data_IF_821688447172
#
_entry.id   IF_821688447172
#
_cell.length_a   1.000
_cell.length_b   1.000
_cell.length_c   1.000
_cell.angle_alpha   90.00
_cell.angle_beta   90.00
_cell.angle_gamma   90.00
#
_symmetry.space_group_name_H-M   'P 1'
#
loop_
_entity.id
_entity.type
_entity.pdbx_description
1 polymer ?
#
# COMPACT_ATOMS: atom_id res chain seq x y z
N UNK A 1 -13.29 8.31 3.63
CA UNK A 1 -12.49 6.86 2.96
C UNK A 1 -12.60 7.48 1.62
N UNK A 2 -11.73 7.91 1.15
CA UNK A 2 -11.68 8.06 -0.72
C UNK A 2 -10.42 7.29 -1.17
N UNK A 3 -11.73 6.27 -1.94
CA UNK A 3 -11.80 5.30 -2.74
C UNK A 3 -10.69 6.12 -4.03
N UNK A 4 -9.17 5.93 -3.59
CA UNK A 4 -8.69 6.29 -4.57
C UNK A 4 -8.96 5.18 -5.70
N UNK A 5 -10.02 4.25 -6.30
CA UNK A 5 -9.68 3.71 -7.75
C UNK A 5 -9.45 4.39 -9.17
N UNK A 6 -8.43 4.41 -9.57
CA UNK A 6 -8.14 5.22 -11.19
C UNK A 6 -8.51 4.40 -11.77
N UNK A 7 -9.70 4.87 -12.16
CA UNK A 7 -9.97 3.60 -13.40
C UNK A 7 -9.68 4.52 -14.71
N UNK A 8 -8.71 3.51 -15.20
CA UNK A 8 -7.71 3.88 -16.70
C UNK A 8 -8.38 3.78 -17.67
N UNK A 9 -9.21 4.77 -17.98
CA UNK A 9 -9.88 3.92 -19.07
C UNK A 9 -9.30 4.69 -20.62
N UNK A 10 -8.35 3.90 -21.32
CA UNK A 10 -7.08 4.62 -22.21
C UNK A 10 -8.24 4.63 -23.33
N UNK A 11 -9.52 4.22 -23.65
CA UNK A 11 -10.32 3.89 -25.13
C UNK A 11 -10.39 4.83 -25.22
N UNK A 12 -11.00 5.80 -24.28
CA UNK A 12 -11.01 7.35 -25.00
C UNK A 12 -10.00 8.46 -25.10
N UNK A 13 -9.01 8.28 -24.43
CA UNK A 13 -7.89 9.23 -24.70
C UNK A 13 -6.84 9.08 -25.90
N UNK A 14 -6.96 7.87 -26.43
CA UNK A 14 -5.83 7.23 -27.00
C UNK A 14 -6.97 7.50 -28.46
N UNK A 15 -6.49 8.25 -29.47
CA UNK A 15 -6.93 8.65 -30.88
C UNK A 15 -6.74 7.72 -31.76
N UNK A 16 -7.42 6.72 -32.26
CA UNK A 16 -7.08 5.79 -33.11
C UNK A 16 -6.85 6.34 -34.64
N UNK A 17 -4.97 6.48 -34.63
CA UNK A 17 -4.60 7.17 -35.92
C UNK A 17 -3.05 6.27 -35.90
N UNK A 18 -3.04 5.42 -37.35
CA UNK A 18 -1.97 5.23 -37.37
C UNK A 18 -0.62 5.81 -38.11
N UNK A 19 0.68 6.08 -37.64
CA UNK A 19 1.54 6.69 -37.92
C UNK A 19 2.82 6.55 -37.00
N UNK A 20 4.33 6.66 -37.49
CA UNK A 20 5.38 7.06 -36.37
C UNK A 20 5.61 7.91 -35.67
N UNK A 21 4.44 9.19 -35.72
CA UNK A 21 4.60 10.36 -34.86
C UNK A 21 3.83 9.52 -33.94
N UNK A 22 2.38 9.50 -34.02
CA UNK A 22 1.72 8.77 -33.12
C UNK A 22 2.02 7.47 -32.02
N UNK A 23 3.17 6.67 -32.19
CA UNK A 23 3.68 5.92 -31.36
C UNK A 23 4.46 6.51 -30.29
N UNK A 24 5.31 7.57 -30.56
CA UNK A 24 5.92 8.63 -30.39
C UNK A 24 5.15 9.32 -28.94
N UNK A 25 3.99 9.46 -29.57
CA UNK A 25 2.78 10.70 -28.39
C UNK A 25 2.51 9.52 -27.39
N UNK A 26 1.96 8.39 -27.89
CA UNK A 26 1.69 7.56 -27.13
C UNK A 26 2.84 6.99 -25.64
N UNK A 27 3.88 7.07 -26.22
CA UNK A 27 4.95 6.65 -25.79
C UNK A 27 5.42 7.37 -24.31
N UNK A 28 4.90 8.54 -25.05
CA UNK A 28 5.14 9.78 -23.65
C UNK A 28 3.98 9.54 -22.55
N UNK A 29 2.95 9.68 -23.24
CA UNK A 29 1.66 9.96 -22.71
C UNK A 29 1.69 8.44 -21.53
N UNK A 30 1.77 7.21 -22.04
CA UNK A 30 1.81 6.32 -21.11
C UNK A 30 2.90 6.38 -19.95
N UNK A 31 4.65 7.04 -20.54
CA UNK A 31 5.45 7.14 -19.46
C UNK A 31 4.88 8.37 -18.43
N UNK A 32 3.97 9.46 -19.23
CA UNK A 32 3.73 10.66 -18.09
C UNK A 32 2.53 9.91 -17.18
N UNK A 33 1.59 8.96 -17.36
CA UNK A 33 0.47 8.55 -16.70
C UNK A 33 1.46 7.60 -15.77
N UNK A 34 2.07 6.53 -16.10
CA UNK A 34 3.24 5.95 -14.56
C UNK A 34 3.62 6.85 -13.98
N UNK A 35 4.22 7.73 -14.14
CA UNK A 35 5.08 8.35 -13.43
C UNK A 35 4.26 9.43 -12.76
N UNK A 36 2.84 9.76 -12.60
CA UNK A 36 1.52 10.43 -12.22
C UNK A 36 1.37 9.78 -11.15
N UNK A 37 1.20 8.00 -11.41
CA UNK A 37 0.75 6.86 -10.51
C UNK A 37 1.94 6.73 -8.99
N UNK A 38 3.26 6.84 -9.64
CA UNK A 38 4.06 7.39 -8.69
C UNK A 38 3.98 8.41 -7.64
N UNK A 39 3.76 9.57 -8.24
CA UNK A 39 3.86 10.89 -7.56
C UNK A 39 2.88 10.41 -6.52
N UNK A 40 1.26 9.80 -6.78
CA UNK A 40 0.35 9.93 -6.05
C UNK A 40 0.47 8.28 -5.29
N UNK A 41 1.43 8.04 -5.17
CA UNK A 41 1.66 6.60 -4.47
C UNK A 41 0.20 5.55 -4.76
N UNK A 42 0.04 5.37 -6.09
CA UNK A 42 -1.05 4.58 -6.39
C UNK A 42 -0.81 3.51 -6.44
N UNK A 43 -1.38 2.24 -5.98
CA UNK A 43 -0.63 0.83 -6.15
C UNK A 43 -1.73 -0.22 -6.49
N UNK A 44 -2.78 0.05 -6.37
CA UNK A 44 -3.99 -0.55 -7.16
C UNK A 44 -4.45 -0.54 -8.30
N UNK A 45 -4.17 -1.02 -9.67
CA UNK A 45 -4.68 -0.57 -11.11
C UNK A 45 -5.69 -1.11 -11.70
N UNK A 46 -6.42 -0.67 -12.01
CA UNK A 46 -7.65 -1.48 -12.80
C UNK A 46 -7.40 -0.38 -14.05
N UNK A 47 -7.12 -1.28 -14.99
CA UNK A 47 -6.84 -0.99 -16.55
C UNK A 47 -7.74 -2.31 -17.62
N UNK A 48 -8.52 -1.20 -18.62
CA UNK A 48 -8.93 -1.29 -19.74
C UNK A 48 -8.15 -1.12 -20.83
N UNK A 49 -7.32 -2.10 -21.68
CA UNK A 49 -7.00 -1.70 -23.00
C UNK A 49 -7.26 -2.73 -23.75
N UNK A 50 -6.71 -2.57 -25.05
CA UNK A 50 -6.50 -3.74 -26.02
C UNK A 50 -4.99 -3.61 -26.42
N UNK A 51 -5.09 -5.39 -26.84
CA UNK A 51 -3.82 -6.48 -26.94
C UNK A 51 -2.52 -5.38 -27.09
N UNK A 52 -2.58 -4.69 -27.80
CA UNK A 52 -1.42 -4.25 -28.36
C UNK A 52 -1.00 -3.23 -27.25
N UNK A 53 -2.31 -1.80 -27.37
CA UNK A 53 -1.35 -1.27 -26.09
C UNK A 53 -1.35 -2.06 -24.31
N UNK A 54 -1.98 -2.87 -24.21
CA UNK A 54 -1.61 -3.76 -22.82
C UNK A 54 0.18 -4.24 -22.82
N UNK A 55 0.48 -4.42 -24.17
CA UNK A 55 1.81 -5.13 -24.28
C UNK A 55 2.96 -3.58 -24.24
N UNK A 56 2.28 -3.02 -25.02
CA UNK A 56 3.13 -1.50 -24.66
C UNK A 56 3.51 -1.05 -23.40
N UNK A 57 2.04 -0.85 -22.81
CA UNK A 57 2.12 -0.73 -21.70
C UNK A 57 2.78 -1.08 -20.37
N UNK A 58 2.60 -2.03 -20.34
CA UNK A 58 3.40 -3.45 -19.38
C UNK A 58 4.91 -3.45 -19.81
N UNK A 59 5.79 -3.01 -20.95
CA UNK A 59 6.88 -2.50 -21.28
C UNK A 59 7.35 -1.58 -20.65
N UNK A 60 6.43 0.02 -20.58
CA UNK A 60 6.72 0.91 -19.86
C UNK A 60 6.67 0.93 -18.42
N UNK A 61 5.65 0.10 -18.02
CA UNK A 61 5.68 0.07 -16.50
C UNK A 61 7.04 -0.96 -15.46
N UNK A 62 7.52 -1.73 -16.98
CA UNK A 62 8.69 -2.52 -16.50
C UNK A 62 9.69 -1.51 -16.15
N UNK A 63 10.21 -0.50 -17.20
CA UNK A 63 10.87 0.29 -17.37
C UNK A 63 11.36 1.33 -15.83
N UNK A 64 9.51 1.52 -15.75
CA UNK A 64 9.06 2.55 -14.60
C UNK A 64 9.33 1.74 -13.36
N UNK A 65 9.16 0.07 -13.05
CA UNK A 65 9.20 -0.79 -12.03
C UNK A 65 7.91 -0.24 -11.32
N UNK A 66 6.62 -0.29 -12.00
CA UNK A 66 5.34 -0.27 -11.84
C UNK A 66 4.98 -2.09 -11.61
N UNK A 67 5.71 -2.48 -10.66
CA UNK A 67 4.90 -4.24 -10.84
C UNK A 67 5.66 -4.79 -9.29
N UNK A 68 5.37 -6.28 -9.10
CA UNK A 68 5.76 -6.59 -7.96
C UNK A 68 4.81 -6.76 -6.52
N UNK A 69 5.73 -6.97 -5.27
CA UNK A 69 5.16 -6.95 -4.28
C UNK A 69 4.50 -5.36 -3.50
N UNK A 70 4.34 -4.66 -4.32
CA UNK A 70 4.11 -3.12 -3.98
C UNK A 70 2.55 -2.65 -4.63
N UNK A 71 2.72 -3.37 -5.93
CA UNK A 71 1.43 -2.94 -7.17
C UNK A 71 0.34 -4.10 -7.78
N UNK A 72 -0.49 -3.90 -7.78
CA UNK A 72 -1.30 -5.12 -8.17
C UNK A 72 -1.80 -4.27 -9.34
N UNK A 73 -1.89 -4.81 -10.30
CA UNK A 73 -3.06 -4.66 -11.93
C UNK A 73 -4.08 -5.78 -11.95
N UNK A 74 -4.94 -4.60 -12.58
CA UNK A 74 -6.26 -5.59 -13.19
C UNK A 74 -6.62 -5.59 -13.87
N UNK A 75 -6.84 -5.85 -14.97
CA UNK A 75 -7.38 -5.70 -16.57
C UNK A 75 -8.16 -6.76 -16.61
N UNK A 76 -8.96 -5.86 -17.92
CA UNK A 76 -10.03 -6.32 -18.73
C UNK A 76 -9.28 -7.81 -19.82
N UNK A 77 -9.61 -9.37 -19.26
CA UNK A 77 -9.04 -10.35 -20.47
C UNK A 77 -9.08 -9.79 -21.38
N UNK A 78 -8.77 -10.34 -22.69
CA UNK A 78 -8.60 -9.85 -24.58
C UNK A 78 -9.72 -11.57 -24.66
N UNK A 79 -10.83 -11.49 -26.01
CA UNK A 79 -11.02 -12.80 -26.43
C UNK A 79 -10.48 -13.24 -27.38
N UNK A 80 -9.31 -13.70 -27.08
CA UNK A 80 -8.44 -14.51 -27.90
C UNK A 80 -7.99 -16.05 -27.56
N UNK A 81 -7.23 -16.16 -28.39
CA UNK A 81 -6.65 -17.56 -28.15
C UNK A 81 -5.34 -17.44 -28.36
N UNK A 82 -4.66 -16.17 -28.74
CA UNK A 82 -3.28 -16.26 -28.73
C UNK A 82 -2.70 -15.57 -27.15
N UNK A 83 -0.98 -16.28 -26.93
CA UNK A 83 -0.96 -15.59 -26.12
C UNK A 83 -0.24 -14.05 -26.28
N UNK A 84 -1.45 -12.89 -25.43
CA UNK A 84 -1.04 -11.65 -25.97
C UNK A 84 0.48 -11.19 -26.13
N UNK A 85 1.19 -11.74 -24.81
CA UNK A 85 2.08 -11.26 -24.04
C UNK A 85 3.42 -11.72 -24.94
N UNK A 86 3.26 -12.11 -26.21
CA UNK A 86 4.11 -12.80 -27.46
C UNK A 86 4.42 -11.93 -28.43
N UNK A 87 3.15 -10.63 -28.69
CA UNK A 87 3.31 -9.83 -29.54
C UNK A 87 4.32 -8.83 -29.59
N UNK A 88 4.78 -8.66 -31.08
CA UNK A 88 6.52 -8.13 -31.06
C UNK A 88 6.17 -6.32 -29.92
N UNK A 89 6.96 -6.39 -29.47
CA UNK A 89 7.60 -4.95 -28.99
C UNK A 89 8.86 -4.51 -28.37
N UNK A 90 9.35 -3.31 -28.32
CA UNK A 90 10.52 -2.96 -27.96
C UNK A 90 11.37 -3.05 -27.16
N UNK A 91 10.29 -4.13 -25.80
CA UNK A 91 11.11 -4.62 -24.98
C UNK A 91 11.74 -5.98 -25.11
N UNK A 92 12.35 -6.32 -24.01
CA UNK A 92 12.56 -7.49 -23.77
C UNK A 92 11.55 -8.77 -23.10
N UNK A 93 11.35 -9.68 -23.33
CA UNK A 93 10.49 -10.84 -22.99
C UNK A 93 10.33 -11.27 -21.69
N UNK A 94 11.97 -11.18 -21.15
CA UNK A 94 11.97 -10.93 -19.47
C UNK A 94 11.46 -9.98 -18.99
N UNK A 95 11.72 -8.58 -19.57
CA UNK A 95 11.50 -7.52 -18.69
C UNK A 95 9.70 -7.43 -18.34
N UNK A 96 9.08 -8.03 -19.88
CA UNK A 96 7.27 -7.71 -20.14
C UNK A 96 6.95 -8.86 -19.15
N UNK A 97 7.63 -10.42 -18.98
CA UNK A 97 7.09 -11.41 -18.14
C UNK A 97 7.10 -10.71 -16.65
N UNK A 98 8.30 -9.53 -16.36
CA UNK A 98 8.75 -9.47 -14.88
C UNK A 98 7.41 -8.41 -14.34
N UNK A 99 6.97 -7.85 -15.52
CA UNK A 99 6.22 -6.71 -15.06
C UNK A 99 4.25 -7.27 -15.41
N UNK A 100 4.01 -8.25 -16.10
CA UNK A 100 2.75 -8.54 -16.37
C UNK A 100 2.66 -9.83 -15.16
N UNK A 101 3.80 -10.26 -14.48
CA UNK A 101 3.58 -11.44 -13.46
C UNK A 101 2.81 -10.93 -12.34
N UNK A 102 1.91 -11.59 -11.50
CA UNK A 102 1.24 -11.19 -10.82
C UNK A 102 -0.02 -10.63 -10.68
N UNK A 103 -0.54 -10.20 -12.17
CA UNK A 103 -1.64 -9.29 -12.75
C UNK A 103 -2.85 -10.42 -13.02
N UNK A 104 -3.95 -9.58 -12.35
CA UNK A 104 -5.37 -10.24 -12.15
C UNK A 104 -6.13 -9.68 -13.65
N UNK A 105 -6.28 -10.96 -14.50
CA UNK A 105 -7.15 -10.89 -15.33
C UNK A 105 -8.93 -11.34 -15.56
N UNK A 106 -9.87 -10.30 -15.51
CA UNK A 106 -10.92 -10.78 -15.69
C UNK A 106 -11.61 -10.88 -17.03
N UNK A 107 -11.99 -12.59 -17.23
CA UNK A 107 -12.36 -13.22 -18.29
C UNK A 107 -13.39 -14.16 -18.68
N UNK A 108 -14.82 -13.40 -19.29
CA UNK A 108 -15.49 -14.27 -19.91
C UNK A 108 -14.97 -15.66 -20.17
N UNK A 109 -15.46 -17.06 -19.54
CA UNK A 109 -15.08 -18.53 -20.01
C UNK A 109 -15.71 -18.52 -21.11
N UNK A 110 -14.92 -19.44 -22.36
CA UNK A 110 -15.44 -20.15 -23.61
C UNK A 110 -16.46 -20.86 -23.47
N UNK A 111 -16.08 -22.23 -22.66
CA UNK A 111 -16.97 -22.89 -21.76
C UNK A 111 -17.42 -22.87 -21.02
N UNK A 112 -18.42 -23.16 -20.33
CA UNK A 112 -18.74 -23.04 -18.70
C UNK A 112 -17.59 -24.40 -18.02
N UNK A 113 -17.21 -24.07 -16.79
CA UNK A 113 -15.74 -25.03 -16.42
C UNK A 113 -16.79 -25.75 -15.59
N UNK A 114 -18.02 -25.92 -15.36
CA UNK A 114 -19.04 -27.05 -14.70
C UNK A 114 -19.16 -27.84 -15.46
N UNK A 115 -18.48 -29.09 -15.31
CA UNK A 115 -18.56 -30.37 -16.21
C UNK A 115 -19.78 -31.20 -14.97
N UNK A 116 -21.02 -30.37 -15.56
CA UNK A 116 -22.39 -30.78 -15.10
C UNK A 116 -22.95 -31.85 -15.93
N UNK A 117 -23.38 -32.88 -14.93
CA UNK A 117 -24.04 -34.15 -15.57
C UNK A 117 -25.17 -33.77 -16.63
N UNK A 118 -25.78 -32.78 -16.25
CA UNK A 118 -27.35 -32.41 -16.87
C UNK A 118 -27.18 -32.04 -18.05
N UNK A 119 -25.86 -31.51 -18.98
CA UNK A 119 -26.04 -31.10 -20.48
C UNK A 119 -26.44 -32.16 -21.15
N UNK A 120 -27.33 -31.60 -22.21
CA UNK A 120 -28.17 -32.38 -23.06
C UNK A 120 -27.63 -32.76 -23.99
N UNK A 121 -28.01 -33.76 -24.68
CA UNK A 121 -26.97 -34.77 -25.83
C UNK A 121 -26.76 -33.59 -26.75
N UNK A 122 -27.64 -32.91 -27.13
CA UNK A 122 -27.20 -31.87 -28.30
C UNK A 122 -25.57 -31.11 -28.03
N UNK A 123 -25.59 -30.51 -26.65
CA UNK A 123 -24.43 -29.95 -26.42
C UNK A 123 -23.31 -30.69 -26.46
N UNK A 124 -23.59 -32.45 -25.71
CA UNK A 124 -22.13 -33.25 -25.92
C UNK A 124 -22.21 -33.52 -27.37
N UNK A 125 -22.91 -33.47 -28.26
CA UNK A 125 -22.64 -34.00 -29.63
C UNK A 125 -21.80 -32.57 -30.26
N UNK A 126 -22.25 -31.60 -29.98
CA UNK A 126 -21.49 -30.00 -30.42
C UNK A 126 -20.42 -30.00 -29.94
N UNK A 127 -20.07 -30.31 -28.69
CA UNK A 127 -18.58 -30.52 -28.06
C UNK A 127 -17.79 -31.45 -28.73
N UNK A 128 -18.05 -32.32 -29.39
CA UNK A 128 -17.74 -33.24 -29.77
C UNK A 128 -17.32 -32.69 -31.36
N UNK A 129 -18.05 -32.38 -32.28
CA UNK A 129 -17.81 -31.61 -33.78
C UNK A 129 -16.88 -30.33 -33.43
N UNK A 130 -17.07 -29.87 -32.24
CA UNK A 130 -16.41 -28.37 -31.78
C UNK A 130 -14.79 -28.76 -31.46
N UNK A 131 -14.64 -29.94 -31.32
CA UNK A 131 -13.39 -30.69 -30.81
C UNK A 131 -12.30 -30.58 -31.94
N UNK A 132 -12.92 -30.90 -33.41
CA UNK A 132 -12.61 -30.98 -34.30
C UNK A 132 -12.16 -29.61 -35.72
N UNK A 133 -13.08 -28.58 -35.17
CA UNK A 133 -13.29 -27.71 -36.19
C UNK A 133 -11.99 -26.42 -35.60
N UNK A 134 -12.29 -25.95 -36.57
CA UNK A 134 -11.31 -24.11 -36.56
C UNK A 134 -12.16 -23.39 -35.21
N UNK A 135 -11.25 -23.27 -34.70
CA UNK A 135 -12.19 -22.36 -33.31
C UNK A 135 -12.31 -20.97 -33.16
N UNK A 136 -13.29 -19.73 -32.87
CA UNK A 136 -13.29 -18.67 -32.60
C UNK A 136 -13.33 -18.78 -31.15
N UNK A 137 -13.41 -17.68 -30.30
CA UNK A 137 -13.92 -17.29 -29.15
C UNK A 137 -15.67 -17.58 -29.30
N UNK A 138 -16.04 -16.78 -29.59
CA UNK A 138 -17.47 -16.89 -29.28
C UNK A 138 -18.35 -17.77 -30.10
N UNK A 139 -18.08 -19.06 -30.47
CA UNK A 139 -18.86 -20.06 -31.31
C UNK A 139 -19.92 -20.76 -30.39
N UNK A 140 -19.26 -20.83 -29.04
CA UNK A 140 -20.20 -21.82 -28.13
C UNK A 140 -21.24 -20.84 -27.90
N UNK A 141 -21.28 -19.25 -27.62
CA UNK A 141 -22.47 -18.11 -27.15
C UNK A 141 -23.01 -18.06 -28.47
N UNK A 142 -22.37 -18.21 -29.92
CA UNK A 142 -23.34 -18.50 -31.18
C UNK A 142 -24.56 -19.27 -31.18
N UNK A 143 -23.93 -20.82 -30.66
CA UNK A 143 -24.91 -21.71 -30.50
C UNK A 143 -25.70 -21.59 -29.53
N UNK A 144 -25.34 -21.23 -28.32
CA UNK A 144 -26.33 -20.97 -26.96
C UNK A 144 -27.12 -19.83 -27.47
N UNK A 145 -27.51 -18.97 -28.28
CA UNK A 145 -28.14 -17.81 -28.93
C UNK A 145 -28.87 -18.60 -29.85
N UNK A 146 -28.62 -19.37 -30.77
CA UNK A 146 -29.55 -19.74 -31.83
C UNK A 146 -30.65 -20.84 -31.03
N UNK A 147 -30.32 -21.54 -29.91
CA UNK A 147 -31.11 -22.28 -28.75
C UNK A 147 -31.57 -21.37 -28.26
N UNK A 148 -31.78 -20.43 -28.04
CA UNK A 148 -32.62 -19.37 -27.36
C UNK A 148 -33.53 -18.51 -27.89
N UNK A 149 -33.20 -18.65 -29.58
CA UNK A 149 -34.24 -17.60 -30.50
C UNK A 149 -35.06 -19.16 -30.43
N UNK A 150 -34.66 -20.15 -30.66
CA UNK A 150 -35.54 -21.35 -30.87
C UNK A 150 -36.94 -21.43 -29.34
N UNK A 151 -36.21 -21.81 -28.31
CA UNK A 151 -36.98 -21.72 -27.31
C UNK A 151 -37.72 -20.36 -27.32
N UNK A 152 -37.84 -18.77 -27.99
CA UNK A 152 -38.16 -18.01 -28.25
C UNK A 152 -39.72 -18.20 -29.67
N UNK A 153 -39.36 -18.80 -30.48
CA UNK A 153 -39.85 -19.35 -31.57
C UNK A 153 -40.64 -20.04 -31.24
N UNK A 154 -40.67 -21.18 -30.63
CA UNK A 154 -41.79 -21.95 -29.84
C UNK A 154 -43.04 -21.22 -28.78
N UNK A 155 -42.95 -19.79 -28.73
CA UNK A 155 -43.89 -18.81 -28.30
C UNK A 155 -44.89 -18.27 -29.39
N UNK A 156 -46.02 -19.04 -29.11
CA UNK A 156 -46.92 -18.89 -30.39
C UNK A 156 -47.60 -16.73 -30.04
N UNK A 157 -47.62 -16.25 -28.84
CA UNK A 157 -47.61 -14.87 -28.55
C UNK A 157 -46.75 -14.16 -29.00
N UNK A 158 -45.62 -14.30 -29.90
CA UNK A 158 -44.88 -13.78 -30.50
C UNK A 158 -44.75 -13.46 -31.91
N UNK A 159 -45.68 -14.44 -32.67
CA UNK A 159 -46.04 -14.50 -34.00
C UNK A 159 -46.80 -13.24 -34.67
N UNK A 160 -47.69 -12.76 -33.42
CA UNK A 160 -48.81 -12.29 -33.87
C UNK A 160 -48.88 -10.85 -33.26
N UNK A 161 -48.02 -10.73 -32.50
CA UNK A 161 -47.28 -9.15 -31.83
C UNK A 161 -46.00 -8.60 -32.36
N UNK A 162 -45.33 -7.99 -32.55
CA UNK A 162 -44.31 -6.65 -33.04
C UNK A 162 -43.91 -6.23 -31.69
N UNK A 163 -44.11 -6.37 -30.45
CA UNK A 163 -43.99 -5.66 -29.60
C UNK A 163 -42.32 -6.29 -28.62
N UNK A 164 -41.57 -5.11 -28.43
CA UNK A 164 -40.60 -5.26 -27.99
C UNK A 164 -40.72 -5.75 -26.38
N UNK A 165 -41.47 -4.85 -25.51
CA UNK A 165 -41.52 -5.28 -24.30
C UNK A 165 -42.16 -6.99 -23.91
N UNK A 166 -42.77 -7.27 -24.86
CA UNK A 166 -43.52 -8.49 -24.71
C UNK A 166 -42.32 -9.44 -25.13
N UNK A 167 -41.54 -9.30 -26.08
CA UNK A 167 -40.07 -9.92 -26.52
C UNK A 167 -39.14 -9.69 -25.10
N UNK A 168 -38.76 -8.86 -24.25
CA UNK A 168 -38.04 -8.83 -23.30
C UNK A 168 -38.46 -9.19 -22.23
N UNK A 169 -39.76 -9.69 -22.02
CA UNK A 169 -40.87 -10.78 -21.07
C UNK A 169 -40.47 -11.82 -21.65
N UNK A 170 -40.28 -12.64 -22.26
CA UNK A 170 -40.47 -13.41 -22.48
C UNK A 170 -38.63 -14.02 -22.97
N UNK A 171 -38.12 -13.02 -23.25
CA UNK A 171 -36.45 -13.45 -23.08
C UNK A 171 -36.18 -14.15 -21.80
N UNK A 172 -36.83 -12.91 -20.85
CA UNK A 172 -36.69 -13.73 -19.45
C UNK A 172 -37.23 -14.29 -18.51
N UNK A 173 -38.42 -15.40 -19.35
CA UNK A 173 -38.24 -16.75 -19.17
C UNK A 173 -37.60 -17.56 -19.54
N UNK A 174 -36.50 -17.34 -20.46
CA UNK A 174 -35.33 -18.32 -21.15
C UNK A 174 -34.58 -19.19 -19.66
N UNK A 175 -34.84 -19.66 -19.54
CA UNK A 175 -33.70 -21.01 -19.17
C UNK A 175 -33.18 -22.60 -18.59
N UNK A 176 -32.36 -22.64 -19.98
CA UNK A 176 -31.76 -24.03 -20.09
C UNK A 176 -30.15 -23.90 -19.65
N UNK A 177 -29.56 -25.02 -19.82
CA UNK A 177 -28.26 -25.17 -20.22
C UNK A 177 -27.74 -25.70 -21.09
N UNK A 178 -26.32 -24.41 -21.82
CA UNK A 178 -25.98 -24.76 -22.76
C UNK A 178 -24.76 -25.18 -22.84
N UNK A 179 -24.20 -24.64 -23.95
CA UNK A 179 -22.25 -25.07 -24.03
C UNK A 179 -21.50 -24.29 -23.17
N UNK A 180 -22.20 -23.07 -22.99
CA UNK A 180 -21.44 -22.12 -21.99
C UNK A 180 -22.16 -22.02 -20.51
N UNK A 181 -22.64 -22.98 -20.51
CA UNK A 181 -23.29 -23.27 -18.85
C UNK A 181 -24.93 -22.64 -19.09
N UNK A 182 -25.69 -22.47 -17.72
CA UNK A 182 -26.85 -21.79 -17.77
C UNK A 182 -27.22 -20.49 -18.38
N UNK A 183 -28.27 -20.89 -19.68
CA UNK A 183 -28.21 -19.53 -20.14
C UNK A 183 -29.75 -18.79 -19.53
N UNK A 184 -29.53 -17.83 -18.77
CA UNK A 184 -30.45 -16.57 -18.76
C UNK A 184 -30.09 -14.81 -18.71
N UNK A 185 -31.49 -14.65 -18.85
CA UNK A 185 -31.12 -13.24 -19.70
C UNK A 185 -32.16 -12.14 -18.40
N UNK A 186 -31.32 -10.94 -18.26
CA UNK A 186 -31.83 -10.21 -17.29
C UNK A 186 -31.93 -8.84 -17.93
N UNK A 187 -32.91 -7.91 -17.70
CA UNK A 187 -32.62 -6.41 -18.62
C UNK A 187 -32.09 -6.40 -19.77
N UNK A 188 -32.56 -7.67 -20.90
CA UNK A 188 -31.79 -7.59 -21.87
C UNK A 188 -30.20 -7.94 -22.19
N UNK A 189 -29.53 -8.36 -20.87
CA UNK A 189 -28.03 -8.99 -21.16
C UNK A 189 -28.15 -10.15 -20.58
N UNK A 190 -27.58 -11.26 -21.78
CA UNK A 190 -27.42 -12.27 -20.66
C UNK A 190 -26.34 -12.54 -19.05
N UNK A 191 -26.94 -13.29 -17.97
CA UNK A 191 -25.95 -13.53 -16.80
C UNK A 191 -25.10 -14.57 -17.35
N UNK A 192 -23.73 -14.40 -17.01
CA UNK A 192 -22.91 -15.30 -17.77
C UNK A 192 -21.85 -15.17 -16.21
N UNK A 193 -20.91 -16.42 -16.41
CA UNK A 193 -19.89 -16.18 -15.74
C UNK A 193 -18.72 -15.27 -15.77
N UNK A 194 -17.74 -15.41 -14.52
CA UNK A 194 -16.52 -14.59 -14.83
C UNK A 194 -15.47 -15.52 -14.58
N UNK A 195 -14.78 -15.33 -15.32
CA UNK A 195 -13.65 -16.10 -14.99
C UNK A 195 -12.67 -14.89 -14.29
N UNK A 196 -11.87 -15.62 -13.35
CA UNK A 196 -10.33 -14.38 -12.42
C UNK A 196 -9.48 -15.31 -12.64
N UNK A 197 -8.29 -14.90 -13.47
CA UNK A 197 -7.12 -15.55 -14.09
C UNK A 197 -6.13 -14.85 -13.38
N UNK A 198 -4.57 -15.20 -13.14
CA UNK A 198 -3.98 -14.79 -13.22
C UNK A 198 -2.67 -14.60 -13.83
N UNK A 199 -1.63 -14.25 -13.97
CA UNK A 199 -0.17 -14.23 -14.66
C UNK A 199 0.03 -14.73 -13.69
N UNK A 200 1.49 -15.70 -14.37
CA UNK A 200 2.36 -16.48 -13.09
C UNK A 200 3.47 -16.92 -13.90
N UNK A 201 4.86 -15.99 -13.66
CA UNK A 201 6.03 -16.29 -13.95
C UNK A 201 6.01 -17.48 -13.34
N UNK A 202 6.94 -19.09 -14.28
CA UNK A 202 7.11 -19.96 -13.92
C UNK A 202 8.32 -20.72 -14.21
N UNK A 203 8.93 -21.47 -14.05
CA UNK A 203 10.12 -22.41 -14.57
C UNK A 203 9.52 -23.77 -14.83
N UNK A 204 9.21 -24.26 -16.23
CA UNK A 204 8.33 -25.30 -16.59
C UNK A 204 9.50 -26.86 -16.44
N UNK A 205 9.49 -27.63 -15.96
CA UNK A 205 9.86 -28.96 -15.84
C UNK A 205 9.55 -29.71 -16.70
N UNK A 206 10.52 -30.18 -17.54
CA UNK A 206 10.10 -31.23 -18.74
C UNK A 206 8.80 -32.30 -18.71
N UNK A 207 8.51 -32.35 -17.63
CA UNK A 207 7.09 -33.23 -17.21
C UNK A 207 5.98 -32.18 -17.47
N UNK A 208 6.39 -31.21 -18.03
CA UNK A 208 5.34 -29.92 -17.85
C UNK A 208 4.87 -29.33 -16.65
N UNK A 209 4.86 -29.86 -15.56
CA UNK A 209 4.88 -28.85 -14.12
C UNK A 209 5.76 -27.83 -14.13
N UNK A 210 4.87 -26.49 -13.64
CA UNK A 210 4.91 -25.39 -13.16
C UNK A 210 5.78 -24.59 -11.89
N UNK A 211 6.80 -24.80 -12.00
CA UNK A 211 7.28 -24.22 -10.31
C UNK A 211 7.51 -22.81 -10.43
N UNK A 212 6.96 -21.88 -9.28
CA UNK A 212 6.76 -21.23 -8.56
C UNK A 212 7.36 -20.52 -7.98
N UNK A 213 8.27 -19.75 -7.33
CA UNK A 213 8.41 -18.34 -8.02
C UNK A 213 9.50 -18.42 -8.74
N UNK A 214 9.60 -17.78 -10.29
CA UNK A 214 10.30 -17.09 -10.81
C UNK A 214 10.97 -16.12 -10.35
N UNK A 215 12.15 -16.45 -9.31
CA UNK A 215 12.64 -14.99 -8.94
C UNK A 215 13.88 -14.36 -9.69
N UNK A 216 14.32 -13.11 -9.96
CA UNK A 216 13.95 -12.14 -10.86
C UNK A 216 15.67 -12.20 -12.13
N UNK A 217 16.30 -13.41 -11.60
CA UNK A 217 17.98 -13.41 -12.74
C UNK A 217 17.61 -14.70 -13.35
N UNK A 218 16.89 -15.30 -13.57
CA UNK A 218 16.83 -17.06 -14.33
C UNK A 218 16.26 -16.49 -15.77
N UNK A 219 17.09 -16.90 -16.94
CA UNK A 219 16.49 -16.57 -18.03
C UNK A 219 15.27 -17.67 -18.76
N UNK A 220 14.84 -18.80 -18.09
CA UNK A 220 14.22 -19.50 -18.63
C UNK A 220 13.10 -19.48 -18.02
N UNK A 221 12.44 -17.85 -17.64
CA UNK A 221 11.08 -17.91 -17.19
C UNK A 221 10.08 -17.96 -18.07
N UNK A 222 8.91 -18.37 -18.03
CA UNK A 222 7.75 -18.60 -18.54
C UNK A 222 6.14 -18.23 -18.25
N UNK A 223 5.83 -17.59 -19.08
CA UNK A 223 4.25 -16.99 -18.66
C UNK A 223 3.20 -17.89 -18.58
N UNK A 224 2.41 -18.53 -16.88
CA UNK A 224 1.03 -19.35 -17.56
C UNK A 224 0.32 -17.97 -16.93
N UNK A 225 -1.55 -18.66 -17.23
CA UNK A 225 -2.63 -18.16 -16.93
C UNK A 225 -3.02 -19.49 -15.96
N UNK A 226 -3.12 -18.78 -14.35
CA UNK A 226 -3.91 -19.79 -13.21
C UNK A 226 -4.86 -19.12 -12.94
N UNK A 227 -6.16 -20.20 -13.41
CA UNK A 227 -7.93 -19.65 -12.78
C UNK A 227 -7.48 -19.36 -11.42
N UNK A 228 -8.09 -18.34 -10.54
CA UNK A 228 -8.01 -18.20 -9.16
C UNK A 228 -9.54 -18.22 -8.61
N UNK A 229 -10.25 -17.66 -9.37
CA UNK A 229 -12.18 -17.33 -8.77
C UNK A 229 -12.84 -17.58 -10.13
N UNK A 230 -13.93 -18.36 -9.84
CA UNK A 230 -14.81 -18.68 -10.91
C UNK A 230 -16.27 -17.90 -10.10
N UNK A 231 -16.39 -16.78 -10.66
CA UNK A 231 -17.69 -16.01 -10.09
C UNK A 231 -18.95 -16.39 -10.89
N UNK A 232 -19.97 -17.07 -10.34
CA UNK A 232 -21.29 -17.81 -10.94
C UNK A 232 -22.07 -17.26 -10.68
N UNK A 233 -23.14 -17.15 -11.13
CA UNK A 233 -24.45 -16.59 -10.67
C UNK A 233 -25.14 -17.46 -9.84
N UNK A 234 -25.88 -16.59 -9.10
CA UNK A 234 -26.87 -17.36 -7.66
C UNK A 234 -28.41 -17.95 -8.89
N UNK A 235 -28.92 -19.14 -7.93
CA UNK A 235 -29.90 -19.71 -8.34
C UNK A 235 -31.13 -18.54 -8.54
N UNK A 236 -31.19 -17.53 -7.88
CA UNK A 236 -31.92 -16.10 -8.32
C UNK A 236 -31.15 -15.30 -8.94
N UNK A 237 -32.16 -14.56 -9.99
CA UNK A 237 -31.52 -13.58 -11.12
C UNK A 237 -31.08 -12.70 -10.32
N UNK A 238 -32.03 -11.86 -8.92
CA UNK A 238 -31.37 -10.57 -8.45
C UNK A 238 -30.23 -11.01 -7.54
N UNK A 239 -29.80 -12.21 -6.53
CA UNK A 239 -29.33 -12.36 -5.75
C UNK A 239 -27.19 -12.01 -6.84
N UNK A 240 -26.53 -11.60 -5.54
CA UNK A 240 -24.96 -10.99 -6.05
C UNK A 240 -24.56 -12.42 -6.84
N UNK A 241 -23.83 -12.53 -7.79
CA UNK A 241 -22.70 -13.48 -8.25
C UNK A 241 -22.13 -14.27 -7.13
N UNK A 242 -21.84 -15.64 -7.00
CA UNK A 242 -21.31 -16.60 -5.80
C UNK A 242 -19.84 -16.62 -6.47
N UNK A 243 -19.06 -16.13 -5.62
CA UNK A 243 -17.36 -16.41 -5.96
C UNK A 243 -16.83 -17.81 -5.13
N UNK A 244 -16.52 -18.71 -6.19
CA UNK A 244 -16.26 -19.86 -6.22
C UNK A 244 -14.41 -19.63 -6.32
N UNK A 245 -13.36 -20.25 -5.54
CA UNK A 245 -12.36 -20.22 -4.80
C UNK A 245 -11.90 -21.78 -5.69
N UNK A 246 -11.12 -21.25 -6.98
CA UNK A 246 -10.57 -22.23 -7.91
C UNK A 246 -8.92 -22.77 -7.21
N UNK A 247 -7.91 -21.53 -7.60
CA UNK A 247 -6.65 -21.69 -6.41
C UNK A 247 -6.43 -20.96 -5.78
N UNK A 248 -5.58 -20.88 -4.94
CA UNK A 248 -5.07 -19.70 -4.25
C UNK A 248 -4.13 -18.53 -5.24
N UNK A 249 -4.27 -17.23 -5.05
CA UNK A 249 -3.39 -16.06 -5.58
C UNK A 249 -1.99 -16.53 -4.99
N UNK A 250 -1.36 -16.18 -5.99
CA UNK A 250 -0.01 -16.05 -5.65
C UNK A 250 0.68 -14.46 -5.65
N UNK A 251 1.11 -14.31 -4.28
CA UNK A 251 1.49 -12.63 -4.58
C UNK A 251 3.07 -12.88 -4.57
N UNK A 252 3.52 -11.50 -4.86
CA UNK A 252 5.21 -11.34 -4.86
C UNK A 252 5.63 -11.17 -3.14
N UNK A 253 4.86 -11.34 -2.44
CA UNK A 253 5.23 -10.90 -1.05
C UNK A 253 4.46 -11.59 -0.17
N UNK A 254 4.34 -11.04 1.06
CA UNK A 254 3.55 -11.97 2.52
C UNK A 254 1.94 -11.84 2.26
N UNK A 255 1.77 -11.20 1.23
CA UNK A 255 0.11 -11.01 0.45
C UNK A 255 -0.37 -10.33 -0.32
N UNK A 256 -1.50 -9.58 -0.43
CA UNK A 256 -1.97 -8.72 -1.36
C UNK A 256 -1.13 -7.13 -0.71
N UNK A 257 -0.78 -5.94 -1.95
CA UNK A 257 0.08 -5.47 -1.55
C UNK A 257 -1.25 -4.17 -1.15
N UNK A 258 -1.13 -3.08 0.07
CA UNK A 258 -2.01 -2.34 0.96
C UNK A 258 -2.15 -1.35 -0.02
N UNK A 259 -3.14 -0.25 -0.18
CA UNK A 259 -3.38 0.70 -1.12
C UNK A 259 -3.09 1.89 -0.29
N UNK A 260 -2.02 1.92 0.75
CA UNK A 260 -1.31 3.16 0.94
C UNK A 260 -0.04 2.91 1.93
N UNK A 261 0.69 3.83 1.67
CA UNK A 261 1.89 3.55 2.83
C UNK A 261 0.95 3.79 4.23
N UNK A 262 1.76 2.38 5.37
CA UNK A 262 1.51 3.39 7.02
C UNK A 262 2.36 3.95 7.39
N UNK A 263 2.20 5.18 8.18
CA UNK A 263 2.17 6.16 8.66
C UNK A 263 2.45 5.74 10.28
N UNK A 264 3.84 5.30 10.31
CA UNK A 264 3.82 4.93 12.16
C UNK A 264 5.06 6.36 12.34
N UNK A 265 4.24 7.04 13.73
CA UNK A 265 5.03 8.21 14.44
C UNK A 265 5.93 7.44 15.62
N UNK A 266 6.89 7.08 15.24
CA UNK A 266 8.14 7.34 15.55
C UNK A 266 8.81 8.52 16.65
N UNK A 267 8.94 8.67 17.77
CA UNK A 267 9.31 9.15 19.03
C UNK A 267 10.99 9.42 18.46
N UNK A 268 11.49 10.33 18.33
CA UNK A 268 13.20 10.24 19.05
C UNK A 268 13.44 10.81 19.67
N UNK A 269 14.32 9.82 20.73
CA UNK A 269 15.24 9.71 22.16
C UNK A 269 16.21 9.64 21.82
N UNK A 270 16.83 10.37 23.45
CA UNK A 270 17.87 11.16 23.40
C UNK A 270 18.47 9.19 24.02
N UNK A 271 19.19 8.93 23.07
CA UNK A 271 20.56 7.54 23.82
C UNK A 271 20.38 7.48 24.92
N UNK A 272 20.36 6.27 25.49
CA UNK A 272 20.31 6.06 27.28
C UNK A 272 21.67 6.21 27.40
N UNK A 273 22.12 6.08 26.58
CA UNK A 273 23.97 6.08 26.88
C UNK A 273 24.75 7.33 27.10
N UNK A 274 24.25 8.25 26.37
CA UNK A 274 24.62 9.86 26.62
C UNK A 274 23.66 10.27 28.33
N UNK A 275 22.28 10.07 28.03
CA UNK A 275 22.16 10.20 29.17
C UNK A 275 22.33 9.94 30.53
N UNK A 276 22.96 8.34 30.88
CA UNK A 276 23.78 7.93 31.82
C UNK A 276 24.83 8.62 32.44
N UNK A 277 25.77 9.06 31.01
CA UNK A 277 26.86 9.68 31.27
C UNK A 277 27.03 11.09 31.74
N UNK A 278 26.17 11.59 31.26
CA UNK A 278 25.79 13.23 31.59
C UNK A 278 25.13 13.11 33.14
N UNK A 279 24.56 12.23 33.08
CA UNK A 279 23.93 12.09 34.98
C UNK A 279 25.08 11.68 35.76
N UNK A 280 25.29 10.75 35.74
CA UNK A 280 27.03 10.36 36.23
C UNK A 280 28.00 11.86 36.52
N UNK A 281 28.09 12.65 35.74
CA UNK A 281 29.30 13.57 35.85
C UNK A 281 28.34 14.81 36.59
N UNK A 282 26.87 14.88 36.39
CA UNK A 282 25.95 15.66 37.12
C UNK A 282 26.13 15.35 38.29
N UNK A 283 26.06 14.11 38.83
CA UNK A 283 26.09 13.46 39.82
C UNK A 283 27.31 13.74 40.96
N UNK A 284 28.39 13.98 39.99
CA UNK A 284 29.37 14.02 40.83
C UNK A 284 29.36 15.41 41.29
N UNK A 285 29.83 16.31 40.19
CA UNK A 285 29.33 17.70 40.79
C UNK A 285 28.75 18.11 41.89
N UNK A 286 27.24 17.36 41.99
CA UNK A 286 26.36 17.71 43.04
C UNK A 286 27.13 17.59 44.29
N UNK A 287 27.79 16.11 44.56
CA UNK A 287 28.21 15.62 45.25
C UNK A 287 29.45 16.45 45.93
N UNK A 288 30.19 17.33 45.02
CA UNK A 288 31.24 18.28 45.66
C UNK A 288 30.57 19.46 45.80
N UNK A 289 30.00 20.47 45.40
CA UNK A 289 29.25 21.07 45.90
C UNK A 289 28.78 20.88 47.21
N UNK A 290 27.73 19.59 47.64
CA UNK A 290 27.22 19.54 49.02
C UNK A 290 28.83 19.42 49.83
N UNK A 291 29.92 18.91 49.67
CA UNK A 291 31.03 18.82 50.12
C UNK A 291 31.53 20.21 50.95
N UNK A 292 31.65 21.24 49.78
CA UNK A 292 32.06 22.39 49.76
C UNK A 292 31.10 23.29 50.65
N UNK A 293 29.54 23.32 50.44
CA UNK A 293 28.67 23.55 51.21
C UNK A 293 29.09 23.30 52.55
N UNK A 294 28.87 22.26 52.91
CA UNK A 294 29.36 21.86 54.14
C UNK A 294 30.45 22.44 54.97
N UNK A 295 31.83 22.08 54.22
CA UNK A 295 32.71 22.78 54.41
C UNK A 295 32.22 24.26 55.04
N UNK A 296 31.90 24.78 54.21
CA UNK A 296 31.83 26.53 54.41
C UNK A 296 31.21 26.90 55.67
N UNK A 297 29.94 26.30 55.56
CA UNK A 297 29.29 26.19 56.83
C UNK A 297 30.20 25.76 58.52
N UNK A 298 30.74 24.57 58.09
CA UNK A 298 31.35 24.15 59.57
C UNK A 298 32.36 24.96 60.17
N UNK A 299 33.40 25.43 58.84
CA UNK A 299 34.57 26.69 59.50
C UNK A 299 34.00 27.76 59.22
N UNK A 300 32.29 28.44 59.22
CA UNK A 300 32.46 30.00 58.89
C UNK A 300 33.07 30.90 60.03
N UNK A 301 33.60 30.76 61.65
CA UNK A 301 34.05 31.20 62.29
C UNK A 301 35.69 31.57 61.99
N UNK A 302 36.58 30.87 60.82
CA UNK A 302 37.64 30.84 60.75
C UNK A 302 38.13 32.03 59.90
N UNK A 303 38.99 33.10 60.28
CA UNK A 303 39.44 34.26 60.02
C UNK A 303 39.09 34.42 58.39
N UNK A 304 40.01 33.35 57.55
CA UNK A 304 39.96 33.50 56.30
C UNK A 304 38.80 33.30 55.43
N UNK A 305 37.89 32.12 55.72
CA UNK A 305 36.51 32.16 55.18
C UNK A 305 35.38 33.21 55.66
N UNK A 306 35.60 33.86 56.61
CA UNK A 306 34.69 34.74 57.32
C UNK A 306 35.54 36.25 56.41
N UNK A 307 36.48 36.36 55.62
CA UNK A 307 36.99 37.48 54.89
C UNK A 307 36.52 37.36 53.26
N UNK A 308 35.89 36.13 52.86
CA UNK A 308 35.94 35.84 51.74
C UNK A 308 33.96 36.00 51.45
N UNK A 309 33.13 36.48 52.09
CA UNK A 309 32.26 36.71 52.16
C UNK A 309 31.59 35.18 52.33
N UNK A 310 31.36 34.41 53.49
CA UNK A 310 30.75 33.09 53.51
C UNK A 310 29.19 32.66 53.18
N UNK A 311 28.36 33.92 53.29
CA UNK A 311 26.69 33.83 52.46
C UNK A 311 26.68 33.73 51.39
N UNK A 312 27.61 34.65 50.60
CA UNK A 312 27.61 34.79 48.92
C UNK A 312 28.24 33.48 48.69
N UNK A 313 29.05 33.00 49.10
CA UNK A 313 29.21 31.80 48.86
C UNK A 313 28.32 29.99 48.95
N UNK A 314 28.07 30.79 49.87
CA UNK A 314 26.79 29.75 50.27
C UNK A 314 25.61 29.71 49.10
N UNK A 315 25.33 30.61 49.09
CA UNK A 315 24.31 30.95 47.82
C UNK A 315 24.81 30.40 46.34
N UNK A 316 26.33 31.01 45.89
CA UNK A 316 26.59 30.07 44.39
C UNK A 316 26.58 28.88 44.58
N UNK A 317 26.98 28.01 45.71
CA UNK A 317 26.86 26.57 46.29
C UNK A 317 25.40 26.31 45.90
N UNK A 318 24.60 26.72 46.46
CA UNK A 318 23.09 26.29 46.04
C UNK A 318 22.58 26.19 44.71
N UNK A 319 23.13 27.79 44.14
CA UNK A 319 23.21 27.59 42.34
C UNK A 319 23.22 26.24 41.83
N UNK A 320 24.61 25.75 41.98
CA UNK A 320 25.30 25.36 41.15
C UNK A 320 24.64 23.94 42.01
N UNK A 321 24.13 23.33 42.79
CA UNK A 321 23.47 22.55 43.06
C UNK A 321 22.31 22.18 42.66
N UNK A 322 21.34 23.76 41.80
CA UNK A 322 20.21 23.48 41.45
C UNK A 322 20.44 23.13 39.85
N UNK A 323 21.82 24.02 39.43
CA UNK A 323 22.34 23.68 38.17
C UNK A 323 22.05 22.27 37.81
N UNK A 324 23.06 21.12 38.51
CA UNK A 324 23.31 19.80 38.40
C UNK A 324 22.17 19.26 38.73
N UNK A 325 20.84 19.69 39.32
CA UNK A 325 19.86 18.98 39.46
C UNK A 325 18.59 19.37 38.11
N UNK A 326 19.32 20.21 37.73
CA UNK A 326 18.62 20.59 36.23
C UNK A 326 18.65 19.93 34.85
N UNK A 327 20.26 19.55 34.68
CA UNK A 327 20.69 18.19 33.75
C UNK A 327 19.89 17.02 33.63
N UNK A 328 19.53 16.60 35.34
CA UNK A 328 19.00 15.17 35.43
C UNK A 328 17.06 15.69 34.92
N UNK A 329 16.87 16.26 35.09
CA UNK A 329 15.63 16.96 35.37
C UNK A 329 14.82 17.02 33.68
N UNK A 330 16.20 17.77 32.52
CA UNK A 330 16.45 17.96 31.82
C UNK A 330 16.28 16.41 30.61
N UNK A 331 17.20 15.85 30.87
CA UNK A 331 17.09 14.76 30.49
C UNK A 331 16.00 13.09 30.82
N UNK A 332 14.67 13.60 31.54
CA UNK A 332 13.52 13.10 31.77
C UNK A 332 12.89 12.77 30.44
N UNK A 333 12.90 11.48 29.74
CA UNK A 333 12.52 11.53 28.89
C UNK A 333 11.13 10.55 28.74
N UNK A 334 10.00 11.18 27.74
CA UNK A 334 9.09 10.56 27.35
C UNK A 334 8.82 8.76 27.23
N UNK A 335 10.00 8.04 27.46
CA UNK A 335 10.43 7.00 26.58
C UNK A 335 10.41 6.09 28.12
N UNK A 336 10.41 6.95 29.46
CA UNK A 336 10.71 6.43 30.60
C UNK A 336 9.04 6.30 31.11
N UNK A 337 7.92 6.60 30.35
CA UNK A 337 6.84 6.47 30.98
C UNK A 337 5.92 5.35 30.16
N UNK A 338 6.01 4.38 30.77
CA UNK A 338 4.98 2.92 29.62
C UNK A 338 3.59 3.24 29.55
N UNK A 339 3.07 4.11 30.29
CA UNK A 339 1.46 4.38 30.16
C UNK A 339 1.36 5.71 29.36
N UNK A 340 0.56 5.73 28.11
CA UNK A 340 0.48 7.26 27.32
C UNK A 340 -0.67 7.98 28.62
N UNK A 341 -1.26 7.85 29.31
CA UNK A 341 -2.32 8.54 30.11
C UNK A 341 -0.88 9.50 31.27
N UNK A 342 -0.45 8.70 31.38
CA UNK A 342 0.56 9.51 32.89
C UNK A 342 1.62 10.07 31.82
N UNK A 343 1.92 9.92 30.96
CA UNK A 343 2.96 10.29 30.34
C UNK A 343 2.87 11.74 29.79
N UNK A 344 1.60 12.15 29.37
CA UNK A 344 1.18 13.88 28.69
C UNK A 344 0.93 14.53 29.95
N UNK A 345 0.49 13.96 31.11
CA UNK A 345 0.25 14.56 32.59
C UNK A 345 1.59 14.97 33.13
N UNK A 346 2.56 14.16 33.34
CA UNK A 346 3.60 14.45 33.62
C UNK A 346 4.88 15.10 32.77
N UNK A 347 4.85 14.89 31.80
CA UNK A 347 5.77 15.88 30.71
C UNK A 347 4.75 17.51 30.19
N UNK A 348 3.66 17.53 30.56
CA UNK A 348 2.84 19.12 30.59
C UNK A 348 3.36 19.75 32.42
N UNK A 349 3.79 18.96 33.03
CA UNK A 349 4.44 19.40 34.11
C UNK A 349 5.68 19.57 34.53
N UNK A 350 6.57 19.08 33.82
CA UNK A 350 7.80 18.63 33.80
C UNK A 350 8.78 19.61 33.15
N UNK A 351 7.98 19.98 31.75
CA UNK A 351 8.40 21.02 30.68
C UNK A 351 8.50 22.53 31.33
N UNK A 352 7.76 23.24 32.43
CA UNK A 352 7.72 24.38 33.13
C UNK A 352 8.78 24.17 33.87
N UNK A 353 9.32 23.28 35.05
CA UNK A 353 9.98 22.79 35.99
C UNK A 353 11.22 23.18 35.27
N UNK A 354 11.36 22.57 34.21
CA UNK A 354 13.09 22.39 33.25
C UNK A 354 13.33 23.92 33.28
N UNK A 355 12.53 24.57 32.86
CA UNK A 355 13.24 26.14 32.73
C UNK A 355 13.67 26.55 34.04
N UNK A 356 12.15 26.92 35.35
CA UNK A 356 12.57 27.28 36.23
C UNK A 356 13.74 26.89 36.62
N UNK A 357 14.23 25.48 37.26
CA UNK A 357 15.12 25.29 37.63
C UNK A 357 16.39 25.97 36.77
N UNK A 358 16.53 25.95 36.10
CA UNK A 358 17.77 26.60 35.26
C UNK A 358 17.92 28.03 35.56
N UNK A 359 16.56 28.66 35.62
CA UNK A 359 17.02 30.29 35.79
C UNK A 359 16.90 30.80 37.20
N UNK A 360 16.62 29.91 38.18
CA UNK A 360 17.00 30.06 39.69
C UNK A 360 17.97 29.96 39.75
N UNK A 361 18.63 28.55 39.40
CA UNK A 361 20.28 28.05 39.74
C UNK A 361 21.10 29.40 39.15
N UNK A 362 20.80 29.77 37.55
CA UNK A 362 21.65 30.83 37.07
C UNK A 362 21.56 31.88 37.76
N UNK A 363 20.54 32.91 38.30
CA UNK A 363 20.25 33.62 39.04
C UNK A 363 21.05 34.01 40.14
N UNK A 364 20.84 32.44 41.05
CA UNK A 364 21.34 32.24 42.63
C UNK A 364 23.20 32.84 42.56
N UNK A 365 23.48 31.69 41.36
CA UNK A 365 24.98 31.44 40.95
C UNK A 365 25.62 33.16 40.23
N UNK A 366 24.91 33.49 39.38
CA UNK A 366 25.63 35.01 39.14
C UNK A 366 25.25 36.10 39.99
N UNK A 367 24.29 35.91 40.28
CA UNK A 367 23.83 37.36 41.08
C UNK A 367 24.89 37.53 42.35
N UNK A 368 25.00 36.43 42.82
CA UNK A 368 26.22 35.99 44.03
C UNK A 368 27.74 36.38 43.88
N UNK A 369 27.37 36.03 42.59
CA UNK A 369 28.96 36.49 42.36
C UNK A 369 29.22 37.85 41.92
N UNK A 370 28.11 38.58 40.90
CA UNK A 370 28.17 39.92 41.45
C UNK A 370 28.05 40.70 41.82
N UNK A 371 27.46 40.25 42.99
CA UNK A 371 27.02 40.97 44.56
C UNK A 371 28.53 41.06 45.40
N UNK A 372 29.32 40.05 45.09
CA UNK A 372 30.56 39.99 45.47
C UNK A 372 31.51 40.72 44.50
N UNK A 373 31.16 40.93 43.65
CA UNK A 373 32.49 41.54 42.99
C UNK A 373 31.82 43.10 43.39
N UNK A 374 30.84 43.39 43.28
CA UNK A 374 29.91 44.93 43.45
C UNK A 374 30.45 45.37 44.80
N UNK A 375 30.43 44.23 45.92
CA UNK A 375 31.31 44.91 47.35
C UNK A 375 32.23 44.80 47.23
N UNK A 376 33.09 44.24 46.72
CA UNK A 376 34.68 45.07 46.24
C UNK A 376 35.04 46.30 45.93
N UNK A 377 34.13 46.26 44.78
CA UNK A 377 34.19 47.91 44.00
C UNK A 377 33.53 49.02 45.00
N UNK A 378 32.59 48.87 45.39
CA UNK A 378 31.91 50.04 46.29
C UNK A 378 33.19 50.01 47.50
N UNK A 379 33.86 48.76 48.39
CA UNK A 379 34.47 49.64 49.26
C UNK A 379 35.96 50.22 48.23
N UNK A 380 36.23 50.25 47.85
CA UNK A 380 37.49 50.46 47.22
C UNK A 380 37.11 52.32 46.84
N UNK A 381 35.75 52.31 46.12
CA UNK A 381 35.14 54.05 45.63
C UNK A 381 35.16 54.47 46.63
N UNK A 382 34.51 53.96 47.56
CA UNK A 382 34.21 54.72 49.12
C UNK A 382 35.85 55.14 49.78
N UNK A 383 36.20 54.68 49.70
CA UNK A 383 37.53 54.78 50.73
C UNK A 383 38.81 55.83 49.16
N UNK A 384 38.08 56.33 48.46
CA UNK A 384 38.93 57.49 47.55
C UNK A 384 38.14 58.63 47.44
N UNK A 385 36.69 58.57 48.41
CA UNK A 385 36.05 60.35 48.59
C UNK A 385 36.22 60.15 50.24
#
# INVERSE_FOLDING_TARGET
MDKIQFEVNLTRGLAYRHGPEWQKDNARYMKGLLTDFKTRDVRIIIANFNQTIATQMFCHAAREHIYGSRYQWIILGFPSLSDWWHEPTNCSKQELIRAINGTLQTRVPRFSIDTDQNRSDNVLEYLKIYSEMNKTYFDAYAYDTIWSLAYLYQIQSLHNQSNIEIFKKHLETIDFIGATGRVRYLNGGRIGEILVEQFVACRMMTDGTCISPCYEEEDDCNLTVVKVFLAKNSESKIDPPILYKLNPIMWHGNGPPRDRTNQTIEFQHIYISVFISISICSGIGLFISCTFLAFNIHFQSHRFIRMSSPALNNLILCGCMLAYMSIIVMGINSSLFIKKSYREIIMNIICPIRVWILCISFTLAFGSMFSKTWRVHSIFTNINT
#
